data_IF_957678209453
#
_entry.id   IF_957678209453
#
_cell.length_a   1.000
_cell.length_b   1.000
_cell.length_c   1.000
_cell.angle_alpha   90.00
_cell.angle_beta   90.00
_cell.angle_gamma   90.00
#
_symmetry.space_group_name_H-M   'P 1'
#
loop_
_entity.id
_entity.type
_entity.pdbx_description
1 polymer ?
#
# COMPACT_ATOMS: atom_id res chain seq x y z
N UNK A 1 15.66 15.37 -8.55
CA UNK A 1 15.30 15.86 -9.80
C UNK A 1 15.46 17.43 -9.68
N UNK A 2 16.62 17.77 -10.52
CA UNK A 2 16.43 19.68 -9.57
C UNK A 2 15.36 20.60 -10.29
N UNK A 3 14.83 19.93 -11.40
CA UNK A 3 13.57 20.85 -12.63
C UNK A 3 12.82 20.53 -11.86
N UNK A 4 12.50 19.78 -11.05
CA UNK A 4 11.07 19.74 -10.69
C UNK A 4 10.07 20.51 -10.11
N UNK A 5 8.89 20.50 -10.61
CA UNK A 5 8.01 21.54 -10.29
C UNK A 5 6.75 21.13 -8.90
N UNK A 6 7.25 19.91 -8.37
CA UNK A 6 6.31 19.16 -7.56
C UNK A 6 6.67 19.85 -6.70
N UNK A 7 5.67 20.18 -5.34
CA UNK A 7 5.36 20.61 -3.94
C UNK A 7 6.15 19.47 -3.35
N UNK A 8 7.12 19.78 -2.18
CA UNK A 8 7.57 19.45 -1.41
C UNK A 8 6.70 19.05 -0.48
N UNK A 9 6.34 17.41 -0.20
CA UNK A 9 5.23 16.79 0.69
C UNK A 9 6.43 16.41 2.32
N UNK A 10 7.34 17.26 2.51
CA UNK A 10 7.92 16.74 3.75
C UNK A 10 7.46 16.31 5.03
N UNK A 11 5.88 16.84 4.93
CA UNK A 11 5.63 16.98 6.19
C UNK A 11 4.29 15.47 6.32
N UNK A 12 4.43 14.83 5.54
CA UNK A 12 4.00 13.17 5.30
C UNK A 12 4.77 12.20 6.34
N UNK A 13 6.28 12.54 6.43
CA UNK A 13 7.06 12.02 7.25
C UNK A 13 7.23 12.13 9.01
N UNK A 14 6.43 13.37 9.06
CA UNK A 14 6.14 13.50 10.67
C UNK A 14 4.59 13.28 10.90
N UNK A 15 3.78 12.73 10.32
CA UNK A 15 2.45 12.96 10.54
C UNK A 15 2.27 11.21 10.63
N UNK A 16 2.04 10.72 12.29
CA UNK A 16 1.83 9.56 12.50
C UNK A 16 0.32 8.89 12.21
N UNK A 17 0.38 7.78 11.65
CA UNK A 17 -1.31 6.99 11.06
C UNK A 17 -1.00 5.60 11.98
N UNK A 18 -2.58 5.62 12.45
CA UNK A 18 -3.08 4.27 12.86
C UNK A 18 -4.16 3.64 12.30
N UNK A 19 -4.24 2.36 12.62
CA UNK A 19 -5.43 1.82 11.56
C UNK A 19 -6.66 1.95 12.40
N UNK A 20 -6.84 3.52 12.78
CA UNK A 20 -8.11 3.48 13.38
C UNK A 20 -10.00 3.60 12.68
N UNK A 21 -9.38 4.22 11.44
CA UNK A 21 -10.88 3.46 10.24
C UNK A 21 -10.30 2.53 9.02
N UNK A 22 -9.51 2.08 9.04
CA UNK A 22 -8.96 0.85 8.16
C UNK A 22 -10.42 -0.16 7.64
N UNK A 23 -10.74 -1.08 9.01
CA UNK A 23 -12.31 -1.70 8.71
C UNK A 23 -13.16 -0.90 7.87
N UNK A 24 -13.84 0.15 8.70
CA UNK A 24 -14.93 0.62 7.97
C UNK A 24 -14.32 1.03 6.49
N UNK A 25 -12.92 1.45 6.78
CA UNK A 25 -12.81 1.80 5.04
C UNK A 25 -13.35 0.85 3.92
N UNK A 26 -12.42 -0.37 4.60
CA UNK A 26 -12.53 -1.63 3.94
C UNK A 26 -14.47 -2.36 3.61
N UNK A 27 -15.11 -2.42 4.54
CA UNK A 27 -16.60 -2.46 4.80
C UNK A 27 -17.22 -1.52 3.75
N UNK A 28 -16.69 -0.54 3.64
CA UNK A 28 -17.36 0.42 2.64
C UNK A 28 -17.08 0.39 1.76
N UNK A 29 -15.62 0.16 1.30
CA UNK A 29 -15.51 -0.47 -0.06
C UNK A 29 -15.88 -1.85 -0.86
N UNK A 30 -16.24 -2.88 0.35
CA UNK A 30 -17.19 -3.95 -0.31
C UNK A 30 -18.55 -3.48 -0.42
N UNK A 31 -18.69 -2.58 0.43
CA UNK A 31 -20.04 -2.35 -0.10
C UNK A 31 -20.55 -1.54 -1.50
N UNK A 32 -19.87 -0.85 -2.58
CA UNK A 32 -18.71 -0.21 -2.92
C UNK A 32 -19.21 -1.32 -4.49
N UNK A 33 -18.75 -2.75 -3.93
CA UNK A 33 -18.45 -3.71 -5.12
C UNK A 33 -16.27 -3.85 -4.91
N UNK A 34 -15.84 -3.84 -4.04
CA UNK A 34 -14.47 -4.50 -3.94
C UNK A 34 -14.31 -5.40 -3.34
N UNK A 35 -13.92 -6.55 -4.10
CA UNK A 35 -14.04 -7.74 -3.43
C UNK A 35 -13.24 -8.02 -2.04
N UNK A 36 -13.44 -7.85 -1.02
CA UNK A 36 -12.70 -7.80 0.36
C UNK A 36 -13.80 -9.12 0.84
N UNK A 37 -12.60 -9.98 1.48
CA UNK A 37 -13.31 -10.87 2.26
C UNK A 37 -13.37 -10.60 3.85
N UNK A 38 -14.06 -11.18 4.73
CA UNK A 38 -14.55 -11.53 6.09
C UNK A 38 -13.18 -11.21 6.29
N UNK A 39 -11.94 -12.46 6.38
CA UNK A 39 -10.96 -12.55 6.44
C UNK A 39 -9.86 -11.50 6.47
N UNK A 40 -9.82 -10.39 5.44
CA UNK A 40 -9.38 -9.32 4.74
C UNK A 40 -9.81 -8.15 5.85
N UNK A 41 -10.75 -8.31 5.77
CA UNK A 41 -11.36 -6.77 6.79
C UNK A 41 -11.13 -7.37 8.54
N UNK A 42 -11.20 -8.81 9.15
CA UNK A 42 -11.14 -8.92 10.31
C UNK A 42 -9.72 -8.88 10.50
N UNK A 43 -8.33 -9.27 9.25
CA UNK A 43 -7.43 -8.99 9.99
C UNK A 43 -6.63 -7.49 9.36
N UNK A 44 -7.57 -6.46 8.52
CA UNK A 44 -7.19 -5.06 8.02
C UNK A 44 -5.84 -4.58 9.09
N UNK A 45 -6.09 -4.64 10.40
CA UNK A 45 -5.38 -3.71 11.20
C UNK A 45 -4.46 -3.98 11.96
N UNK A 46 -4.16 -5.82 11.47
CA UNK A 46 -2.85 -6.47 11.46
C UNK A 46 -1.64 -6.45 10.27
N UNK A 47 -2.43 -6.51 8.81
CA UNK A 47 -1.65 -6.17 7.38
C UNK A 47 -1.09 -4.84 7.51
N UNK A 48 -1.99 -3.65 7.81
CA UNK A 48 -1.86 -2.20 8.22
C UNK A 48 -0.77 -2.70 8.71
N UNK A 49 -0.16 -2.54 10.11
CA UNK A 49 1.15 -2.64 10.98
C UNK A 49 2.35 -3.35 10.21
N UNK A 50 2.20 -4.34 9.82
CA UNK A 50 2.60 -5.44 9.53
C UNK A 50 3.70 -5.29 7.87
N UNK A 51 2.38 -4.71 7.04
CA UNK A 51 3.39 -3.65 5.51
C UNK A 51 4.12 -3.35 5.91
N UNK A 52 4.70 -2.43 7.20
CA UNK A 52 5.67 -1.82 6.86
C UNK A 52 7.27 -2.13 7.94
N UNK A 53 6.85 -3.37 8.30
CA UNK A 53 7.88 -4.22 9.53
C UNK A 53 8.14 -5.50 8.95
N UNK A 54 9.62 -5.08 8.36
CA UNK A 54 9.76 -6.06 7.13
C UNK A 54 10.50 -7.33 8.67
N UNK A 55 10.92 -7.39 9.37
CA UNK A 55 11.60 -8.25 10.46
C UNK A 55 10.15 -8.42 11.08
N UNK A 56 8.62 -8.52 10.83
CA UNK A 56 7.56 -8.77 11.28
C UNK A 56 7.04 -10.04 10.80
N UNK A 57 5.68 -11.03 11.30
CA UNK A 57 4.99 -11.63 10.37
C UNK A 57 3.83 -11.72 9.44
N UNK A 58 4.39 -10.94 8.39
CA UNK A 58 3.53 -10.18 7.18
C UNK A 58 3.43 -12.24 6.09
N UNK A 59 3.67 -13.14 6.33
CA UNK A 59 3.33 -14.12 5.49
C UNK A 59 2.61 -13.91 5.21
N UNK A 60 1.22 -14.21 6.09
CA UNK A 60 -0.17 -14.16 6.20
C UNK A 60 -0.84 -12.85 5.25
N UNK A 61 -0.31 -11.93 5.59
CA UNK A 61 -0.82 -10.68 5.05
C UNK A 61 -0.11 -10.54 3.11
N UNK A 62 0.57 -11.61 2.64
CA UNK A 62 0.81 -11.53 1.42
C UNK A 62 0.42 -12.65 0.88
N UNK A 63 -0.02 -13.94 1.81
CA UNK A 63 -1.50 -14.72 1.09
C UNK A 63 -2.42 -13.97 0.54
N UNK A 64 -2.53 -13.14 1.37
CA UNK A 64 -4.21 -12.33 1.46
C UNK A 64 -3.79 -11.16 -0.41
N UNK A 65 -2.30 -10.60 -0.52
CA UNK A 65 -2.21 -9.58 -1.32
C UNK A 65 -0.96 -9.42 -1.78
N UNK A 66 -0.58 -10.40 -2.73
CA UNK A 66 0.29 -11.48 -2.91
C UNK A 66 1.57 -10.56 -3.85
N UNK A 67 0.94 -9.19 -4.23
CA UNK A 67 1.89 -8.09 -4.85
C UNK A 67 2.03 -7.03 -3.99
N UNK A 68 1.75 -7.29 -2.60
CA UNK A 68 2.29 -5.86 -2.17
C UNK A 68 3.93 -5.84 -1.80
N UNK A 69 4.17 -5.31 -1.49
CA UNK A 69 5.46 -4.74 -1.06
C UNK A 69 5.74 -4.64 0.89
N UNK A 70 6.66 -5.53 1.60
CA UNK A 70 6.32 -5.31 2.81
C UNK A 70 8.10 -4.83 2.86
N UNK A 71 7.72 -3.20 4.16
CA UNK A 71 9.30 -2.69 4.22
C UNK A 71 9.09 -1.61 5.13
N UNK A 72 10.04 -0.51 6.04
CA UNK A 72 9.73 0.65 6.48
C UNK A 72 10.32 1.24 5.20
N UNK A 73 9.41 1.84 4.46
CA UNK A 73 9.23 3.04 3.33
C UNK A 73 9.85 4.27 3.74
N UNK A 74 9.73 4.66 4.81
CA UNK A 74 10.39 6.74 5.51
C UNK A 74 11.83 6.29 5.93
N UNK A 75 12.01 4.92 5.92
CA UNK A 75 13.04 4.92 6.60
C UNK A 75 13.16 5.30 8.55
N UNK A 76 11.99 5.80 8.81
CA UNK A 76 11.81 6.07 10.56
C UNK A 76 11.06 5.34 11.26
N UNK A 77 10.96 5.21 12.56
CA UNK A 77 10.13 4.29 13.27
C UNK A 77 8.99 4.83 13.44
N UNK A 78 7.97 3.76 13.79
CA UNK A 78 5.98 3.80 13.38
C UNK A 78 6.07 3.91 12.10
N UNK A 79 4.87 3.98 12.25
CA UNK A 79 3.60 4.22 10.74
C UNK A 79 3.62 5.77 10.41
N UNK A 80 3.95 6.46 9.12
CA UNK A 80 3.71 7.67 8.68
C UNK A 80 2.99 7.93 7.61
N UNK A 81 2.08 8.98 7.35
CA UNK A 81 1.19 9.14 6.06
C UNK A 81 2.55 9.07 4.88
N UNK A 82 3.66 9.15 4.68
CA UNK A 82 5.00 8.61 4.03
C UNK A 82 4.95 7.30 3.72
N UNK A 83 5.14 6.99 4.31
CA UNK A 83 4.89 5.03 4.17
C UNK A 83 3.48 4.70 3.59
N UNK A 84 2.43 5.44 3.99
CA UNK A 84 1.33 4.77 3.00
C UNK A 84 0.94 5.09 1.75
N UNK A 85 1.65 6.67 1.64
CA UNK A 85 1.75 6.86 0.30
C UNK A 85 2.74 6.19 -0.72
N UNK A 86 3.76 5.89 -0.17
CA UNK A 86 4.79 4.87 -1.05
C UNK A 86 4.40 3.70 -0.83
N UNK A 87 4.09 2.85 -0.30
CA UNK A 87 3.30 1.05 -0.12
C UNK A 87 2.10 1.30 -1.80
N UNK A 88 1.38 2.43 -1.04
CA UNK A 88 0.29 2.97 -2.93
C UNK A 88 0.67 3.00 -3.81
N UNK A 89 1.65 3.79 -3.70
CA UNK A 89 2.89 3.98 -5.06
C UNK A 89 3.41 2.72 -5.62
N UNK A 90 3.63 1.96 -4.74
CA UNK A 90 4.29 0.44 -4.99
C UNK A 90 3.44 -0.40 -6.09
N UNK A 91 2.41 -0.21 -5.42
CA UNK A 91 1.03 -0.73 -6.20
C UNK A 91 0.56 -0.67 -7.38
N UNK A 92 1.04 0.68 -8.32
CA UNK A 92 0.38 1.15 -8.92
C UNK A 92 1.05 0.19 -10.23
N UNK A 93 0.31 0.24 -11.16
CA UNK A 93 0.88 -1.04 -12.77
C UNK A 93 1.27 -2.08 -12.45
N UNK A 94 1.14 -2.64 -11.02
CA UNK A 94 2.20 -4.22 -10.73
C UNK A 94 0.64 -5.42 -10.89
N UNK A 95 -0.41 -4.86 -11.19
CA UNK A 95 -1.63 -5.55 -11.44
C UNK A 95 -2.27 -6.25 -12.90
N UNK A 96 -1.44 -4.90 -13.75
CA UNK A 96 -1.86 -5.21 -15.00
C UNK A 96 -0.82 -6.60 -15.79
N UNK A 97 -1.55 -7.63 -16.43
CA UNK A 97 -0.95 -8.68 -17.28
C UNK A 97 -0.40 -8.45 -19.05
N UNK A 98 0.98 -7.57 -18.53
CA UNK A 98 1.83 -7.21 -19.79
C UNK A 98 2.34 -9.11 -20.52
N UNK A 99 1.78 -10.26 -20.61
CA UNK A 99 1.79 -10.78 -21.63
C UNK A 99 1.17 -10.80 -22.55
N UNK A 100 0.00 -10.40 -22.71
CA UNK A 100 -0.87 -10.20 -23.71
C UNK A 100 -0.66 -8.54 -24.52
N UNK A 101 0.44 -7.84 -24.01
CA UNK A 101 0.65 -6.27 -24.87
C UNK A 101 1.91 -6.74 -25.95
N UNK A 102 1.74 -6.76 -26.96
CA UNK A 102 2.68 -6.51 -27.99
C UNK A 102 2.95 -4.78 -27.99
N UNK A 103 4.61 -4.68 -28.26
CA UNK A 103 4.82 -2.89 -27.96
C UNK A 103 4.68 -2.54 -29.20
N UNK A 104 3.88 -1.33 -29.88
CA UNK A 104 4.07 -1.02 -31.07
C UNK A 104 5.43 -0.53 -30.65
N UNK A 105 6.53 -0.91 -32.03
CA UNK A 105 7.83 -0.34 -31.84
C UNK A 105 7.98 1.17 -32.41
N UNK A 106 6.56 1.63 -33.09
CA UNK A 106 7.08 3.07 -33.63
C UNK A 106 6.22 4.74 -32.99
N UNK A 107 5.95 3.89 -31.73
CA UNK A 107 5.56 4.99 -30.82
C UNK A 107 6.72 5.85 -30.19
#
# INVERSE_FOLDING_TARGET
VPESIMPKYGFLADRMIEPTYIKDLMETHRMTGVPYTDEMIESAEADFKVQVDPDGDYEEMLARYPKAQVRNFDGKPGISEMDALIAYLQMLGTLVDFSTFTPDASR
#
